data_IF_526599157203
#
_entry.id   IF_526599157203
#
_cell.length_a   1.000
_cell.length_b   1.000
_cell.length_c   1.000
_cell.angle_alpha   90.00
_cell.angle_beta   90.00
_cell.angle_gamma   90.00
#
_symmetry.space_group_name_H-M   'P 1'
#
loop_
_entity.id
_entity.type
_entity.pdbx_description
1 polymer ?
#
# COMPACT_ATOMS: atom_id res chain seq x y z
N UNK A 1 -22.54 3.78 3.20
CA UNK A 1 -20.96 3.90 3.52
C UNK A 1 -20.31 4.67 2.86
N UNK A 2 -19.56 5.59 3.04
CA UNK A 2 -18.50 6.39 2.48
C UNK A 2 -17.39 6.00 2.95
N UNK A 3 -16.61 5.26 1.83
CA UNK A 3 -14.99 4.76 2.15
C UNK A 3 -14.07 6.38 1.83
N UNK A 4 -13.07 6.04 2.34
CA UNK A 4 -12.32 6.97 2.07
C UNK A 4 -11.11 6.01 1.28
N UNK A 5 -10.33 6.58 0.61
CA UNK A 5 -9.19 6.23 -0.16
C UNK A 5 -8.18 7.16 -0.97
N UNK A 6 -6.61 6.92 0.09
CA UNK A 6 -5.77 7.69 -0.19
C UNK A 6 -5.18 7.42 -1.08
N UNK A 7 -4.82 7.71 -1.97
CA UNK A 7 -3.53 6.98 -2.98
C UNK A 7 -2.29 7.42 -2.67
N UNK A 8 -1.10 6.63 -3.00
CA UNK A 8 0.08 7.09 -3.23
C UNK A 8 0.90 6.51 -3.43
N UNK A 9 2.24 7.15 -4.23
CA UNK A 9 3.54 6.68 -4.88
C UNK A 9 4.45 6.67 -4.50
N UNK A 10 5.88 5.72 -4.75
CA UNK A 10 6.85 5.70 -4.49
C UNK A 10 7.73 4.82 -5.32
N UNK A 11 8.77 5.23 -5.87
CA UNK A 11 10.03 4.83 -7.03
C UNK A 11 10.77 4.02 -6.33
N UNK A 12 11.16 2.69 -5.82
CA UNK A 12 12.09 1.82 -5.68
C UNK A 12 12.76 0.53 -6.36
N UNK A 13 13.99 1.04 -6.56
CA UNK A 13 14.70 0.33 -7.31
C UNK A 13 14.28 -0.60 -8.44
N UNK A 14 14.01 0.93 -9.71
CA UNK A 14 12.72 0.45 -10.75
C UNK A 14 11.38 0.26 -10.64
N UNK A 15 11.16 0.37 -9.39
CA UNK A 15 9.66 -0.28 -9.38
C UNK A 15 8.82 0.79 -9.03
N UNK A 16 7.84 1.12 -9.56
CA UNK A 16 6.57 2.03 -9.11
C UNK A 16 6.06 1.08 -7.90
N UNK A 17 6.02 1.84 -6.71
CA UNK A 17 5.23 1.57 -4.77
C UNK A 17 3.61 1.94 -5.16
N UNK A 18 2.76 1.09 -5.17
CA UNK A 18 1.28 2.37 -4.83
C UNK A 18 0.65 1.63 -3.94
N UNK A 19 0.20 2.54 -3.14
CA UNK A 19 -0.28 2.15 -1.69
C UNK A 19 -1.48 3.27 -1.87
N UNK A 20 -2.88 2.71 -1.31
CA UNK A 20 -4.17 3.34 -1.42
C UNK A 20 -4.11 2.75 0.74
N UNK A 21 -4.14 3.67 1.17
CA UNK A 21 -4.72 3.95 2.31
C UNK A 21 -6.07 4.12 2.45
N UNK A 22 -6.63 3.10 3.03
CA UNK A 22 -8.37 3.15 2.92
C UNK A 22 -9.04 3.13 4.22
N UNK A 23 -10.01 3.78 4.44
CA UNK A 23 -10.58 3.93 5.84
C UNK A 23 -12.39 3.56 5.33
N UNK A 24 -12.75 2.05 5.59
CA UNK A 24 -13.69 1.64 5.48
C UNK A 24 -15.07 2.09 5.38
N UNK A 25 -15.26 2.90 6.99
CA UNK A 25 -16.19 3.22 6.95
C UNK A 25 -15.70 4.65 8.12
N UNK A 26 -16.32 5.95 7.60
CA UNK A 26 -16.15 6.91 8.81
C UNK A 26 -15.32 6.57 10.21
N UNK A 27 -13.94 7.40 10.71
CA UNK A 27 -14.02 6.98 12.12
C UNK A 27 -13.64 5.34 12.34
N UNK A 28 -13.59 4.55 11.21
CA UNK A 28 -12.85 3.46 11.59
C UNK A 28 -11.54 3.70 11.19
N UNK A 29 -10.57 2.01 11.51
CA UNK A 29 -9.27 2.45 11.67
C UNK A 29 -8.64 2.04 9.94
N UNK A 30 -7.74 2.98 9.40
CA UNK A 30 -6.82 2.73 7.95
C UNK A 30 -6.21 1.46 8.10
N UNK A 31 -6.10 0.90 6.80
CA UNK A 31 -5.76 -0.15 5.71
C UNK A 31 -4.55 0.02 5.06
N UNK A 32 -3.41 -0.52 4.43
CA UNK A 32 -3.03 -0.54 3.63
C UNK A 32 -3.18 -1.35 2.54
N UNK A 33 -2.90 -0.88 1.44
CA UNK A 33 -3.11 -1.78 -0.11
C UNK A 33 -2.09 -1.20 -0.43
N UNK A 34 -1.18 -2.71 -0.94
CA UNK A 34 0.02 -2.19 -1.61
C UNK A 34 0.25 -3.14 -3.10
N UNK A 35 0.37 -2.34 -4.04
CA UNK A 35 0.73 -2.82 -5.54
C UNK A 35 2.21 -2.14 -5.64
N UNK A 36 3.07 -3.04 -6.66
CA UNK A 36 4.26 -2.90 -7.03
C UNK A 36 3.89 -3.36 -8.82
N UNK A 37 4.59 -1.82 -9.18
CA UNK A 37 4.63 -2.16 -10.78
C UNK A 37 6.26 -2.17 -11.30
N UNK A 38 6.43 -3.12 -11.63
CA UNK A 38 7.61 -3.02 -12.84
C UNK A 38 7.50 -2.91 -14.20
N UNK A 39 8.18 -2.25 -15.12
CA UNK A 39 8.59 -2.17 -16.59
C UNK A 39 6.99 -2.74 -17.03
N UNK A 40 5.76 -1.77 -16.54
CA UNK A 40 3.94 -1.65 -17.03
C UNK A 40 3.38 -2.82 -16.68
N UNK A 41 3.97 -4.26 -16.08
CA UNK A 41 3.53 -5.26 -15.06
C UNK A 41 3.33 -4.78 -14.10
N UNK A 42 1.92 -5.28 -13.18
CA UNK A 42 1.52 -5.07 -12.07
C UNK A 42 1.57 -6.55 -11.08
N UNK A 43 2.23 -6.03 -9.66
CA UNK A 43 2.24 -7.52 -9.31
C UNK A 43 0.63 -7.52 -8.46
N UNK A 44 0.08 -8.56 -8.07
CA UNK A 44 -1.17 -8.97 -7.48
C UNK A 44 -1.03 -7.75 -5.97
N UNK A 45 -2.57 -7.54 -5.76
CA UNK A 45 -2.66 -6.52 -4.75
C UNK A 45 -2.48 -7.17 -3.40
N UNK A 46 -1.00 -6.74 -2.58
CA UNK A 46 -1.14 -7.33 -1.17
C UNK A 46 -2.08 -6.24 -0.55
N UNK A 47 -2.69 -6.72 0.60
CA UNK A 47 -3.86 -6.46 1.71
C UNK A 47 -3.47 -6.66 3.04
N UNK A 48 -2.77 -5.44 3.58
CA UNK A 48 -2.76 -5.90 4.81
C UNK A 48 -4.23 -5.93 5.52
N UNK A 49 -5.22 -6.52 5.50
CA UNK A 49 -5.83 -6.49 6.26
C UNK A 49 -5.78 -7.21 8.06
N UNK A 50 -4.64 -7.51 8.19
CA UNK A 50 -4.33 -7.83 9.44
C UNK A 50 -3.74 -7.07 10.87
N UNK A 51 -3.37 -5.91 10.04
CA UNK A 51 -3.17 -4.64 10.60
C UNK A 51 -4.25 -3.48 10.00
N UNK A 52 -4.41 -2.83 11.42
CA UNK A 52 -5.71 -1.36 11.70
C UNK A 52 -4.09 -0.68 12.43
N UNK A 53 -4.68 0.45 11.51
CA UNK A 53 -4.00 1.92 11.70
C UNK A 53 -4.89 3.12 11.88
N UNK A 54 -4.03 3.57 13.26
CA UNK A 54 -4.89 4.52 13.81
C UNK A 54 -4.75 5.85 12.38
N UNK A 55 -4.34 6.23 11.61
CA UNK A 55 -4.37 7.12 10.78
C UNK A 55 -3.98 6.82 9.53
N UNK A 56 -4.21 7.46 7.71
CA UNK A 56 -3.73 7.44 6.74
C UNK A 56 -2.04 7.43 6.72
N UNK A 57 -1.75 8.56 7.42
CA UNK A 57 -0.20 8.11 7.32
C UNK A 57 0.22 7.07 8.08
N UNK A 58 0.38 6.72 9.03
CA UNK A 58 1.12 5.13 9.46
C UNK A 58 0.47 4.27 8.08
N UNK A 59 -0.64 4.07 8.07
CA UNK A 59 -0.81 3.17 6.59
C UNK A 59 -0.04 3.31 5.29
N UNK A 60 -0.25 4.48 4.82
CA UNK A 60 1.03 4.65 4.02
C UNK A 60 2.60 4.25 4.01
N UNK A 61 2.72 4.95 5.49
CA UNK A 61 4.11 4.02 5.57
C UNK A 61 4.45 2.64 6.07
N UNK A 62 3.78 1.94 6.51
CA UNK A 62 3.72 0.47 6.53
C UNK A 62 3.19 0.22 5.11
N UNK A 63 2.25 0.55 4.17
CA UNK A 63 2.10 -0.05 2.85
C UNK A 63 3.32 0.26 2.04
N UNK A 64 4.43 1.12 1.97
CA UNK A 64 5.68 1.62 1.68
C UNK A 64 6.39 0.65 1.75
N UNK A 65 7.16 0.22 3.20
CA UNK A 65 7.57 -0.59 3.75
C UNK A 65 7.48 -1.71 3.23
N UNK A 66 6.02 -2.58 3.06
CA UNK A 66 5.93 -3.86 2.60
C UNK A 66 5.98 -3.84 0.90
N UNK A 67 5.81 -2.52 0.49
CA UNK A 67 5.89 -2.42 -0.79
C UNK A 67 7.57 -2.63 -1.59
N UNK A 68 8.28 -1.96 -0.59
CA UNK A 68 9.94 -2.39 -0.51
C UNK A 68 10.13 -3.50 -0.06
N UNK A 69 9.40 -4.33 0.64
CA UNK A 69 10.11 -5.94 1.01
C UNK A 69 9.72 -6.47 -0.40
N UNK A 70 8.29 -6.63 -1.00
CA UNK A 70 8.07 -7.16 -2.50
C UNK A 70 8.80 -7.12 -3.34
N UNK A 71 9.36 -5.63 -3.54
CA UNK A 71 10.37 -5.57 -4.18
C UNK A 71 11.68 -5.90 -4.65
N UNK A 72 12.47 -5.68 -3.32
CA UNK A 72 13.77 -7.10 -2.44
C UNK A 72 13.41 -7.98 -2.98
N UNK A 73 11.87 -8.62 -2.73
CA UNK A 73 11.80 -10.43 -3.62
C UNK A 73 11.82 -10.96 -4.35
N UNK A 74 10.56 -9.98 -5.38
CA UNK A 74 10.81 -9.81 -6.78
C UNK A 74 12.75 -9.04 -7.46
N UNK A 75 13.10 -8.90 -6.78
CA UNK A 75 15.00 -8.50 -7.72
C UNK A 75 15.56 -9.47 -7.02
N UNK A 76 15.70 -10.49 -6.24
CA UNK A 76 16.31 -11.74 -5.46
C UNK A 76 16.62 -12.80 -6.46
#
# INVERSE_FOLDING_TARGET
MHERIECHFDEFDGCEIIVESVQPAPGSTWMANVRVRKDGVESPRRYDFDTEYETSEEAKRAGFEIGRAIVRDINR
#
